data_IF_006015208889
#
_entry.id   IF_006015208889
#
_cell.length_a   1.000
_cell.length_b   1.000
_cell.length_c   1.000
_cell.angle_alpha   90.00
_cell.angle_beta   90.00
_cell.angle_gamma   90.00
#
_symmetry.space_group_name_H-M   'P 1'
#
loop_
_entity.id
_entity.type
_entity.pdbx_description
1 polymer ?
#
# COMPACT_ATOMS: atom_id res chain seq x y z
N UNK A 1 -10.71 3.40 31.45
CA UNK A 1 -11.82 3.04 30.41
C UNK A 1 -11.17 2.32 29.54
N UNK A 2 -9.81 2.74 28.82
CA UNK A 2 -9.05 2.36 27.72
C UNK A 2 -8.38 1.05 28.26
N UNK A 3 -7.81 0.82 29.27
CA UNK A 3 -6.99 -0.05 29.43
C UNK A 3 -8.04 -1.77 29.90
N UNK A 4 -9.07 -1.40 31.01
CA UNK A 4 -10.32 -1.71 31.06
C UNK A 4 -10.81 -2.84 30.06
N UNK A 5 -10.75 -1.93 29.12
CA UNK A 5 -11.21 -2.57 28.33
C UNK A 5 -10.22 -3.57 26.96
N UNK A 6 -9.41 -2.76 26.84
CA UNK A 6 -7.83 -3.69 26.52
C UNK A 6 -7.67 -4.98 27.41
N UNK A 7 -8.05 -4.81 28.66
CA UNK A 7 -8.23 -6.02 29.25
C UNK A 7 -8.98 -7.10 28.71
N UNK A 8 -10.33 -6.53 28.83
CA UNK A 8 -11.14 -7.47 28.39
C UNK A 8 -11.40 -7.79 27.30
N UNK A 9 -10.61 -7.62 26.29
CA UNK A 9 -10.09 -8.07 24.81
C UNK A 9 -9.12 -9.06 24.91
N UNK A 10 -8.17 -8.89 25.74
CA UNK A 10 -7.29 -9.92 26.17
C UNK A 10 -8.20 -11.41 26.48
N UNK A 11 -8.69 -10.78 27.52
CA UNK A 11 -9.42 -11.93 28.07
C UNK A 11 -10.44 -12.92 27.34
N UNK A 12 -11.26 -12.46 26.63
CA UNK A 12 -12.16 -12.47 25.45
C UNK A 12 -11.14 -13.34 24.65
N UNK A 13 -10.18 -13.02 23.96
CA UNK A 13 -9.06 -14.22 23.14
C UNK A 13 -8.32 -15.16 23.65
N UNK A 14 -8.56 -14.66 25.28
CA UNK A 14 -8.03 -16.32 25.70
C UNK A 14 -8.67 -17.02 25.81
N UNK A 15 -10.31 -16.56 26.08
CA UNK A 15 -11.35 -17.36 26.45
C UNK A 15 -12.00 -18.26 25.26
N UNK A 16 -11.51 -17.48 24.27
CA UNK A 16 -12.04 -18.37 22.80
C UNK A 16 -10.59 -19.26 22.30
N UNK A 17 -9.46 -18.85 22.48
CA UNK A 17 -8.62 -20.26 22.46
C UNK A 17 -8.57 -21.00 23.76
N UNK A 18 -9.20 -21.04 24.35
CA UNK A 18 -9.25 -22.02 25.76
C UNK A 18 -10.68 -22.72 24.69
N UNK A 19 -11.55 -21.96 24.43
CA UNK A 19 -12.65 -23.13 23.61
C UNK A 19 -12.32 -23.51 22.45
N UNK A 20 -11.33 -23.49 22.27
CA UNK A 20 -10.99 -24.15 20.76
C UNK A 20 -10.13 -25.33 20.78
N UNK A 21 -9.45 -24.97 22.20
CA UNK A 21 -8.63 -26.59 22.67
C UNK A 21 -9.77 -27.56 22.82
N UNK A 22 -10.32 -27.22 23.93
CA UNK A 22 -11.49 -28.10 24.34
C UNK A 22 -12.44 -28.49 23.35
N UNK A 23 -12.90 -27.53 22.03
CA UNK A 23 -13.71 -28.14 20.69
C UNK A 23 -12.78 -29.21 19.95
N UNK A 24 -11.09 -29.34 19.75
CA UNK A 24 -10.10 -30.08 19.46
C UNK A 24 -10.47 -31.17 20.19
N UNK A 25 -10.22 -31.01 21.32
CA UNK A 25 -10.28 -32.28 22.62
C UNK A 25 -11.81 -33.19 22.43
N UNK A 26 -12.97 -31.94 22.58
CA UNK A 26 -14.04 -32.58 22.22
C UNK A 26 -13.63 -33.87 20.66
N UNK A 27 -13.61 -33.24 19.79
CA UNK A 27 -13.22 -34.32 18.58
C UNK A 27 -12.76 -35.48 18.71
N UNK A 28 -11.42 -35.48 19.36
CA UNK A 28 -10.46 -36.91 19.65
C UNK A 28 -11.70 -37.53 20.44
N UNK A 29 -12.20 -36.80 21.59
CA UNK A 29 -13.08 -38.33 22.09
C UNK A 29 -14.17 -38.96 21.55
N UNK A 30 -14.51 -38.15 20.64
CA UNK A 30 -15.77 -38.35 19.54
C UNK A 30 -15.57 -39.39 18.82
N UNK A 31 -14.19 -39.33 18.10
CA UNK A 31 -13.14 -40.32 17.16
C UNK A 31 -13.41 -41.69 18.62
N UNK A 32 -13.09 -41.89 19.74
CA UNK A 32 -13.35 -42.59 20.55
C UNK A 32 -14.46 -43.44 20.79
N UNK A 33 -15.70 -42.82 20.82
CA UNK A 33 -17.17 -43.12 20.83
C UNK A 33 -17.29 -44.25 19.75
N UNK A 34 -17.95 -45.46 20.29
CA UNK A 34 -19.02 -46.11 19.01
C UNK A 34 -19.46 -45.64 17.79
N UNK A 35 -19.62 -46.27 16.73
CA UNK A 35 -20.13 -45.63 15.58
C UNK A 35 -21.88 -45.34 15.87
N UNK A 36 -21.89 -46.36 16.50
CA UNK A 36 -23.91 -46.59 16.83
C UNK A 36 -24.58 -45.33 17.44
N UNK A 37 -22.99 -44.97 18.70
CA UNK A 37 -23.64 -43.26 19.41
C UNK A 37 -22.91 -41.82 18.99
N UNK A 38 -21.79 -42.40 18.44
CA UNK A 38 -20.88 -41.09 17.79
C UNK A 38 -22.36 -40.31 16.80
N UNK A 39 -23.33 -40.38 16.23
CA UNK A 39 -23.77 -39.83 15.40
C UNK A 39 -24.93 -38.23 15.69
N UNK A 40 -24.89 -38.49 16.67
CA UNK A 40 -25.89 -37.36 18.16
C UNK A 40 -24.44 -36.70 18.48
N UNK A 41 -23.40 -36.52 18.46
CA UNK A 41 -22.21 -36.08 19.39
C UNK A 41 -21.61 -35.07 17.97
N UNK A 42 -21.09 -36.23 16.79
CA UNK A 42 -20.90 -35.89 15.28
C UNK A 42 -21.46 -34.32 15.15
N UNK A 43 -22.81 -34.57 14.91
CA UNK A 43 -23.76 -33.34 14.64
C UNK A 43 -23.89 -32.33 15.84
N UNK A 44 -23.53 -32.26 16.99
CA UNK A 44 -23.25 -31.20 17.88
C UNK A 44 -22.40 -30.45 18.13
N UNK A 45 -21.03 -31.46 17.80
CA UNK A 45 -19.40 -30.89 17.44
C UNK A 45 -19.76 -30.11 16.24
N UNK A 46 -20.68 -30.33 14.90
CA UNK A 46 -21.11 -29.44 13.42
C UNK A 46 -21.28 -28.33 14.42
N UNK A 47 -22.67 -28.10 15.10
CA UNK A 47 -22.90 -27.13 15.56
C UNK A 47 -22.45 -26.11 16.32
N UNK A 48 -21.21 -26.55 17.39
CA UNK A 48 -21.08 -25.99 18.12
C UNK A 48 -19.48 -25.32 17.28
N UNK A 49 -18.45 -26.38 16.20
CA UNK A 49 -17.70 -25.37 15.55
C UNK A 49 -18.01 -24.30 14.39
N UNK A 50 -19.88 -24.44 14.32
CA UNK A 50 -20.15 -23.29 13.52
C UNK A 50 -20.25 -21.86 14.40
N UNK A 51 -20.58 -22.28 15.45
CA UNK A 51 -21.17 -21.12 16.54
C UNK A 51 -19.44 -20.36 17.04
N UNK A 52 -18.76 -21.33 17.30
CA UNK A 52 -17.36 -20.86 17.45
C UNK A 52 -16.36 -20.14 16.21
N UNK A 53 -16.89 -20.64 14.96
CA UNK A 53 -16.64 -19.86 13.96
C UNK A 53 -17.35 -18.49 13.87
N UNK A 54 -18.64 -17.98 14.29
CA UNK A 54 -19.64 -16.92 14.01
C UNK A 54 -18.45 -15.68 15.34
N UNK A 55 -18.64 -16.76 16.46
CA UNK A 55 -18.29 -15.53 17.69
C UNK A 55 -16.59 -15.09 17.42
N UNK A 56 -15.76 -15.67 16.52
CA UNK A 56 -14.38 -15.24 16.12
C UNK A 56 -14.56 -14.05 15.38
N UNK A 57 -15.76 -14.41 14.34
CA UNK A 57 -16.22 -13.48 13.11
C UNK A 57 -16.66 -12.12 14.18
N UNK A 58 -17.29 -12.61 14.92
CA UNK A 58 -18.21 -11.25 15.53
C UNK A 58 -17.08 -10.18 16.49
N UNK A 59 -16.03 -11.49 17.41
CA UNK A 59 -15.13 -10.79 17.59
C UNK A 59 -13.76 -9.85 17.24
N UNK A 60 -13.74 -10.17 16.09
CA UNK A 60 -12.81 -9.91 15.27
C UNK A 60 -13.45 -8.03 14.69
N UNK A 61 -15.16 -8.51 14.21
CA UNK A 61 -15.58 -7.09 13.53
C UNK A 61 -15.66 -5.98 14.96
N UNK A 62 -15.52 -6.44 15.96
CA UNK A 62 -15.66 -6.20 17.09
C UNK A 62 -14.48 -4.71 17.29
N UNK A 63 -13.32 -6.20 17.10
CA UNK A 63 -12.20 -5.66 17.36
C UNK A 63 -11.99 -4.46 16.32
N UNK A 64 -12.34 -4.78 14.96
CA UNK A 64 -12.41 -3.60 13.79
C UNK A 64 -12.69 -2.08 14.55
N UNK A 65 -13.64 -2.51 14.67
CA UNK A 65 -14.54 -1.17 15.44
C UNK A 65 -14.17 -0.31 16.25
N UNK A 66 -13.30 -1.34 17.43
CA UNK A 66 -12.70 -0.43 18.48
C UNK A 66 -11.41 0.04 17.64
N UNK A 67 -10.57 -0.39 16.80
CA UNK A 67 -9.53 -0.11 16.40
C UNK A 67 -9.97 1.38 15.78
N UNK A 68 -10.89 1.30 15.29
CA UNK A 68 -11.28 2.87 14.50
C UNK A 68 -11.94 3.98 15.28
N UNK A 69 -12.47 3.75 16.33
CA UNK A 69 -13.07 4.09 17.57
C UNK A 69 -12.11 5.01 18.35
N UNK A 70 -11.42 4.11 18.37
CA UNK A 70 -10.12 4.01 19.54
C UNK A 70 -9.44 5.27 18.87
N UNK A 71 -9.00 4.98 17.72
CA UNK A 71 -8.40 5.80 16.51
C UNK A 71 -9.58 7.36 16.52
N UNK A 72 -10.49 7.58 16.12
CA UNK A 72 -11.16 8.66 16.33
C UNK A 72 -11.34 9.12 17.94
N UNK A 73 -11.14 8.58 18.75
CA UNK A 73 -11.34 8.92 20.09
C UNK A 73 -9.71 9.83 20.41
N UNK A 74 -8.90 8.87 20.04
CA UNK A 74 -7.36 9.74 19.90
C UNK A 74 -6.87 10.58 18.92
N UNK A 75 -8.12 11.16 17.82
CA UNK A 75 -7.88 12.13 17.29
C UNK A 75 -9.21 12.95 17.64
N UNK A 76 -9.64 12.42 18.88
CA UNK A 76 -10.66 13.59 19.15
C UNK A 76 -10.59 15.29 18.79
N UNK A 77 -11.98 15.67 18.54
CA UNK A 77 -12.63 16.98 18.05
C UNK A 77 -11.93 17.95 18.78
N UNK A 78 -11.75 18.94 18.33
CA UNK A 78 -12.00 20.73 18.36
C UNK A 78 -10.63 21.48 19.04
N UNK A 79 -9.29 20.81 19.31
CA UNK A 79 -8.25 21.43 19.91
C UNK A 79 -7.30 21.81 18.87
N UNK A 80 -6.59 20.49 18.77
CA UNK A 80 -5.30 20.36 17.86
C UNK A 80 -5.11 19.88 16.16
N UNK A 81 -6.57 20.11 15.70
CA UNK A 81 -6.93 19.83 14.39
C UNK A 81 -6.26 20.83 13.43
N UNK A 82 -5.97 22.18 13.51
CA UNK A 82 -5.71 23.31 13.04
C UNK A 82 -4.30 23.51 12.88
N UNK A 83 -3.67 23.05 14.37
CA UNK A 83 -1.89 22.94 14.12
C UNK A 83 -1.74 21.89 13.39
N UNK A 84 -2.19 20.91 13.39
CA UNK A 84 -1.84 19.66 12.45
C UNK A 84 -2.06 20.01 10.59
N UNK A 85 -3.28 20.01 10.98
CA UNK A 85 -3.69 20.53 9.74
C UNK A 85 -2.83 21.48 9.17
N UNK A 86 -2.44 22.76 9.51
CA UNK A 86 -1.97 23.86 9.31
C UNK A 86 0.02 23.27 8.79
N UNK A 87 0.33 22.51 9.97
CA UNK A 87 1.35 21.54 9.83
C UNK A 87 1.74 20.72 8.31
N UNK A 88 0.34 20.07 8.01
CA UNK A 88 0.06 19.31 6.56
C UNK A 88 0.11 20.45 5.37
N UNK A 89 -0.68 21.31 5.27
CA UNK A 89 -0.98 21.82 4.58
C UNK A 89 0.91 22.32 4.45
N UNK A 90 1.37 23.50 5.29
CA UNK A 90 2.62 23.97 5.42
C UNK A 90 3.46 23.03 4.21
N UNK A 91 3.79 21.59 4.73
CA UNK A 91 4.66 20.24 4.39
C UNK A 91 4.04 20.17 2.92
N UNK A 92 3.03 20.41 2.76
CA UNK A 92 2.18 20.18 1.22
C UNK A 92 2.81 21.44 0.44
N UNK A 93 2.65 22.52 0.88
CA UNK A 93 3.18 23.60 0.29
C UNK A 93 4.26 24.01 -0.10
N UNK A 94 5.24 23.41 0.60
CA UNK A 94 6.30 23.01 0.77
C UNK A 94 7.48 22.19 -0.35
N UNK A 95 6.75 21.10 -0.02
CA UNK A 95 6.52 19.83 -1.00
C UNK A 95 6.46 20.11 -2.77
N UNK A 96 5.15 20.89 -2.61
CA UNK A 96 4.66 21.65 -3.89
C UNK A 96 5.58 22.80 -4.54
N UNK A 97 6.14 23.53 -3.47
CA UNK A 97 7.47 24.44 -4.34
C UNK A 97 8.37 23.77 -4.83
N UNK A 98 9.13 23.13 -3.71
CA UNK A 98 10.24 22.61 -4.16
C UNK A 98 9.85 21.63 -5.86
N UNK A 99 8.54 20.68 -5.88
CA UNK A 99 8.40 20.08 -6.86
C UNK A 99 8.31 21.16 -8.27
N UNK A 100 7.98 22.43 -8.18
CA UNK A 100 7.68 23.51 -8.60
C UNK A 100 9.24 23.93 -9.37
N UNK A 101 10.04 24.21 -8.39
CA UNK A 101 11.11 24.26 -8.41
C UNK A 101 12.16 23.16 -9.72
N UNK A 102 11.63 22.25 -9.27
CA UNK A 102 12.49 21.04 -9.74
C UNK A 102 11.77 21.00 -11.42
N UNK A 103 10.47 21.43 -11.99
CA UNK A 103 9.53 21.09 -13.38
C UNK A 103 10.28 23.02 -13.86
N UNK A 104 10.32 23.65 -13.07
CA UNK A 104 10.89 25.06 -14.08
C UNK A 104 12.74 24.29 -14.19
N UNK A 105 13.79 23.97 -13.25
CA UNK A 105 15.15 23.62 -13.31
C UNK A 105 14.92 22.84 -14.78
N UNK A 106 14.16 21.90 -14.59
CA UNK A 106 13.44 20.91 -16.00
C UNK A 106 13.62 21.58 -16.97
N UNK A 107 12.85 22.30 -17.06
CA UNK A 107 11.96 23.32 -17.97
C UNK A 107 13.19 23.88 -19.01
N UNK A 108 14.22 24.42 -17.94
CA UNK A 108 15.21 25.15 -18.43
C UNK A 108 16.53 24.46 -19.13
N UNK A 109 16.42 23.17 -18.82
CA UNK A 109 16.97 22.30 -19.36
C UNK A 109 17.32 21.41 -20.57
N UNK A 110 15.66 21.54 -20.73
CA UNK A 110 15.00 20.94 -21.81
C UNK A 110 14.90 21.58 -23.11
N UNK A 111 14.70 23.22 -22.58
CA UNK A 111 15.48 24.49 -23.87
C UNK A 111 16.55 24.25 -24.57
N UNK A 112 17.62 24.80 -23.17
CA UNK A 112 19.27 24.45 -22.91
C UNK A 112 19.47 23.14 -24.19
N UNK A 113 18.80 21.97 -24.22
CA UNK A 113 18.66 20.95 -25.02
C UNK A 113 18.59 20.82 -26.18
N UNK A 114 17.41 21.43 -26.16
CA UNK A 114 16.79 21.88 -27.64
C UNK A 114 17.61 22.70 -28.78
N UNK A 115 18.20 23.83 -27.88
CA UNK A 115 19.02 25.11 -28.35
C UNK A 115 20.83 23.58 -29.03
N UNK A 116 20.76 22.78 -27.91
CA UNK A 116 21.82 22.21 -28.59
C UNK A 116 22.29 21.15 -29.38
N UNK A 117 20.71 20.84 -29.64
CA UNK A 117 20.41 20.00 -30.18
C UNK A 117 20.35 20.60 -31.96
N UNK A 118 19.72 21.48 -31.86
CA UNK A 118 19.37 22.69 -33.07
C UNK A 118 20.78 22.36 -33.51
N UNK A 119 21.88 23.52 -33.28
CA UNK A 119 22.91 23.47 -33.30
C UNK A 119 23.90 22.22 -33.69
N UNK A 120 23.81 20.99 -33.38
CA UNK A 120 24.45 19.92 -33.65
C UNK A 120 23.29 19.57 -35.29
N UNK A 121 22.38 19.75 -35.38
CA UNK A 121 21.41 19.62 -36.65
C UNK A 121 22.15 20.49 -38.05
N UNK A 122 22.51 21.75 -37.46
CA UNK A 122 23.34 22.48 -38.44
C UNK A 122 24.71 22.10 -39.24
N UNK A 123 25.44 22.00 -37.48
CA UNK A 123 26.70 21.19 -37.92
C UNK A 123 26.57 20.04 -38.68
N UNK A 124 25.82 18.81 -38.80
CA UNK A 124 25.78 17.89 -39.78
C UNK A 124 25.05 18.26 -40.80
N UNK A 125 24.09 19.23 -40.88
CA UNK A 125 23.90 19.98 -42.17
C UNK A 125 25.42 20.87 -43.03
N UNK A 126 25.69 20.43 -42.61
CA UNK A 126 26.81 21.56 -42.58
C UNK A 126 28.34 20.18 -43.42
N UNK A 127 28.42 19.74 -42.28
CA UNK A 127 29.19 18.28 -42.63
C UNK A 127 28.87 17.83 -43.55
N UNK A 128 27.72 17.70 -44.02
CA UNK A 128 27.20 16.57 -44.89
C UNK A 128 27.27 17.36 -46.84
N UNK A 129 27.28 18.87 -46.31
CA UNK A 129 27.65 19.33 -47.37
C UNK A 129 28.78 19.55 -47.83
N UNK A 130 29.98 19.47 -46.91
CA UNK A 130 31.39 19.26 -46.91
C UNK A 130 31.68 17.89 -47.89
N UNK A 131 31.11 17.27 -46.77
CA UNK A 131 31.31 15.28 -47.54
C UNK A 131 30.82 15.27 -49.30
N UNK A 132 29.54 15.82 -49.74
CA UNK A 132 28.94 15.95 -50.71
C UNK A 132 29.83 16.94 -51.96
N UNK A 133 30.36 17.77 -51.34
CA UNK A 133 32.11 18.83 -52.05
C UNK A 133 33.07 18.28 -52.31
N UNK A 134 33.32 17.16 -51.71
CA UNK A 134 34.28 16.50 -51.32
C UNK A 134 34.39 15.53 -52.77
N UNK A 135 32.84 14.74 -52.43
CA UNK A 135 32.67 13.27 -54.15
C UNK A 135 32.28 14.05 -55.15
N UNK A 136 32.06 15.37 -55.07
CA UNK A 136 32.04 15.88 -56.22
C UNK A 136 33.22 16.37 -56.99
N UNK A 137 33.64 16.81 -56.59
CA UNK A 137 35.42 16.94 -56.68
C UNK A 137 35.90 15.61 -57.20
N UNK A 138 36.20 14.51 -56.01
CA UNK A 138 37.00 13.13 -56.33
C UNK A 138 35.93 12.53 -57.74
N UNK A 139 34.87 13.22 -57.96
CA UNK A 139 34.04 12.65 -59.07
C UNK A 139 34.83 13.02 -60.76
N UNK A 140 34.72 14.91 -60.45
CA UNK A 140 35.55 15.80 -61.30
C UNK A 140 37.25 15.20 -61.78
N UNK A 141 37.41 14.89 -60.99
CA UNK A 141 39.28 14.22 -61.12
C UNK A 141 38.99 13.12 -61.65
N UNK A 142 38.11 12.09 -61.51
CA UNK A 142 38.31 10.29 -62.33
C UNK A 142 37.20 10.81 -63.49
N UNK A 143 36.58 12.15 -63.77
CA UNK A 143 36.03 12.37 -65.07
C UNK A 143 37.21 12.45 -66.25
N UNK A 144 37.67 13.68 -65.64
CA UNK A 144 39.03 14.11 -66.86
C UNK A 144 40.23 12.83 -66.89
#
# INVERSE_FOLDING_TARGET
LSDEKKQMVANVEKQLEEARELLEQMELEVREIPPQSRGMYSSRMRSYAQEMGKLEADFKRSRIAYSDEVRNELLGDDGNSSENQRAHLLDNTERLERSSRRLEAGYQIAVETEQIGQEMLENLSHDREKIQRARERVSSIISN
#
